data_IF_954105788332
#
_entry.id   IF_954105788332
#
_cell.length_a   1.000
_cell.length_b   1.000
_cell.length_c   1.000
_cell.angle_alpha   90.00
_cell.angle_beta   90.00
_cell.angle_gamma   90.00
#
_symmetry.space_group_name_H-M   'P 1'
#
loop_
_entity.id
_entity.type
_entity.pdbx_description
1 polymer ?
#
# COMPACT_ATOMS: atom_id res chain seq x y z
N UNK A 1 14.51 7.47 -12.61
CA UNK A 1 14.06 7.31 -10.71
C UNK A 1 12.57 7.69 -10.60
N UNK A 2 11.80 8.37 -11.39
CA UNK A 2 10.92 8.50 -11.08
C UNK A 2 9.65 8.16 -12.36
N UNK A 3 10.02 7.44 -13.23
CA UNK A 3 8.65 6.88 -14.25
C UNK A 3 7.92 5.80 -13.66
N UNK A 4 7.02 5.56 -13.60
CA UNK A 4 6.03 4.85 -12.91
C UNK A 4 6.25 3.26 -13.28
N UNK A 5 6.70 2.82 -14.45
CA UNK A 5 6.91 1.83 -15.48
C UNK A 5 7.93 1.24 -14.63
N UNK A 6 9.25 2.00 -14.17
CA UNK A 6 10.36 1.39 -13.76
C UNK A 6 10.49 1.28 -12.42
N UNK A 7 9.65 2.66 -11.76
CA UNK A 7 9.92 2.77 -10.34
C UNK A 7 8.62 1.99 -9.47
N UNK A 8 8.40 0.58 -9.59
CA UNK A 8 7.38 -0.22 -8.98
C UNK A 8 8.34 -0.12 -7.83
N UNK A 9 7.36 -0.77 -6.53
CA UNK A 9 8.40 -1.24 -5.32
C UNK A 9 9.07 -2.53 -5.45
N UNK A 10 8.36 -3.46 -6.21
CA UNK A 10 9.07 -4.62 -6.62
C UNK A 10 10.13 -4.52 -7.15
N UNK A 11 10.64 -3.66 -8.03
CA UNK A 11 11.93 -2.97 -8.97
C UNK A 11 13.05 -2.31 -8.07
N UNK A 12 12.33 -1.51 -6.99
CA UNK A 12 13.46 -0.36 -6.67
C UNK A 12 13.62 -1.28 -4.94
N UNK A 13 12.71 -2.32 -4.78
CA UNK A 13 12.69 -2.25 -3.38
C UNK A 13 12.08 -4.04 -3.28
N UNK A 14 12.21 -5.14 -3.63
CA UNK A 14 12.06 -6.21 -3.90
C UNK A 14 11.70 -6.78 -2.54
N UNK A 15 12.31 -6.67 -1.22
CA UNK A 15 12.35 -7.06 0.21
C UNK A 15 10.99 -6.53 0.54
N UNK A 16 10.85 -5.21 0.50
CA UNK A 16 9.75 -4.51 0.70
C UNK A 16 8.43 -5.07 0.05
N UNK A 17 8.68 -5.20 -1.44
CA UNK A 17 7.34 -5.57 -2.10
C UNK A 17 7.19 -6.87 -1.70
N UNK A 18 8.09 -7.88 -0.98
CA UNK A 18 7.50 -9.35 -1.05
C UNK A 18 6.91 -9.76 0.66
N UNK A 19 6.99 -8.43 1.35
CA UNK A 19 6.40 -8.09 2.55
C UNK A 19 4.97 -7.52 2.78
N UNK A 20 5.02 -6.65 1.96
CA UNK A 20 3.51 -6.36 1.45
C UNK A 20 2.46 -7.22 0.55
N UNK A 21 3.03 -8.32 -0.27
CA UNK A 21 2.43 -9.67 -0.91
C UNK A 21 2.14 -10.73 0.27
N UNK A 22 3.33 -10.37 1.05
CA UNK A 22 3.03 -11.63 2.36
C UNK A 22 1.88 -11.38 3.05
N UNK A 23 1.67 -9.90 3.61
CA UNK A 23 0.54 -9.01 4.58
C UNK A 23 -0.63 -9.28 3.69
N UNK A 24 -0.85 -9.03 2.36
CA UNK A 24 -1.91 -8.71 1.31
C UNK A 24 -2.61 -10.43 1.66
N UNK A 25 -1.95 -11.31 1.60
CA UNK A 25 -2.45 -13.04 1.78
C UNK A 25 -2.95 -12.90 3.44
N UNK A 26 -1.67 -12.84 4.39
CA UNK A 26 -1.90 -12.97 5.21
C UNK A 26 -3.79 -11.93 5.71
N UNK A 27 -3.70 -11.28 5.37
CA UNK A 27 -5.49 -10.50 5.67
C UNK A 27 -6.44 -11.04 5.26
N UNK A 28 -6.32 -11.76 3.78
CA UNK A 28 -7.38 -12.62 3.30
C UNK A 28 -7.56 -14.44 3.66
N UNK A 29 -6.14 -14.71 4.36
CA UNK A 29 -6.36 -16.23 4.92
C UNK A 29 -6.65 -16.11 6.03
N UNK A 30 -7.06 -14.87 7.11
CA UNK A 30 -7.26 -14.82 8.38
C UNK A 30 -9.06 -14.04 8.15
N UNK A 31 -9.41 -14.32 9.38
CA UNK A 31 -10.67 -14.04 9.40
C UNK A 31 -10.29 -13.10 10.89
N UNK A 32 -10.65 -11.71 10.32
CA UNK A 32 -10.66 -10.21 11.28
C UNK A 32 -11.34 -10.38 12.33
N UNK A 33 -11.36 -10.44 13.41
CA UNK A 33 -12.27 -10.43 14.92
C UNK A 33 -12.25 -9.00 15.86
N UNK A 34 -10.51 -8.50 15.29
CA UNK A 34 -10.69 -7.42 16.34
C UNK A 34 -11.40 -6.05 15.73
N UNK A 35 -12.16 -5.68 16.61
CA UNK A 35 -13.70 -4.72 16.46
C UNK A 35 -13.36 -3.42 15.89
N UNK A 36 -11.94 -2.97 16.16
CA UNK A 36 -11.38 -1.76 15.46
C UNK A 36 -10.86 -1.99 14.16
N UNK A 37 -10.47 -2.98 13.89
CA UNK A 37 -9.98 -3.06 12.01
C UNK A 37 -10.99 -3.29 11.53
N UNK A 38 -10.44 -3.19 9.95
CA UNK A 38 -11.70 -2.80 8.88
C UNK A 38 -10.91 -2.61 7.92
N UNK A 39 -11.24 -3.39 6.67
CA UNK A 39 -10.57 -3.10 5.12
C UNK A 39 -11.55 -2.04 4.69
N UNK A 40 -10.19 -1.08 4.09
CA UNK A 40 -10.39 0.30 3.20
C UNK A 40 -10.55 0.12 1.87
N UNK A 41 -12.22 0.81 1.20
CA UNK A 41 -11.76 0.39 -0.27
C UNK A 41 -10.44 1.11 -0.86
N UNK A 42 -10.04 0.26 -2.18
CA UNK A 42 -9.02 0.53 -3.16
C UNK A 42 -8.97 1.93 -3.63
N UNK A 43 -10.41 3.16 -3.50
CA UNK A 43 -10.62 4.65 -3.59
C UNK A 43 -9.69 4.94 -2.64
N UNK A 44 -9.76 4.92 -1.41
CA UNK A 44 -9.08 5.38 -0.18
C UNK A 44 -7.33 5.58 -0.25
N UNK A 45 -7.37 3.94 -0.50
CA UNK A 45 -6.10 3.80 -0.92
C UNK A 45 -5.13 4.14 -2.13
N UNK A 46 -5.89 4.90 -2.99
CA UNK A 46 -5.45 5.29 -4.43
C UNK A 46 -5.34 7.05 -4.10
N UNK A 47 -6.12 6.98 -3.21
CA UNK A 47 -6.17 8.53 -2.73
C UNK A 47 -4.73 9.09 -2.01
N UNK A 48 -4.36 7.96 -0.93
CA UNK A 48 -3.31 8.54 -0.17
C UNK A 48 -2.03 8.21 -0.72
N UNK A 49 -1.98 7.40 -1.68
CA UNK A 49 -1.24 6.91 -2.86
C UNK A 49 -0.62 8.15 -3.97
N UNK A 50 -1.23 9.41 -3.61
CA UNK A 50 -1.44 10.39 -5.26
C UNK A 50 0.14 11.52 -4.33
N UNK A 51 0.34 12.26 -5.17
CA UNK A 51 1.28 13.56 -4.93
C UNK A 51 1.08 14.51 -4.14
N UNK A 52 -0.43 14.38 -3.27
CA UNK A 52 -0.49 15.37 -2.59
C UNK A 52 0.52 14.94 -1.25
N UNK A 53 0.86 13.94 -1.10
CA UNK A 53 1.88 13.88 -0.20
C UNK A 53 3.24 14.30 -0.46
N UNK A 54 3.66 15.15 -1.25
CA UNK A 54 4.73 16.38 -1.74
C UNK A 54 4.34 17.74 -1.04
N UNK A 55 3.20 17.94 -0.86
CA UNK A 55 2.37 19.30 -0.91
C UNK A 55 2.55 19.89 0.98
N UNK A 56 3.23 20.59 1.10
CA UNK A 56 3.10 21.42 2.47
C UNK A 56 1.98 22.17 2.60
N UNK A 57 1.42 22.21 3.86
CA UNK A 57 0.13 23.45 3.65
C UNK A 57 0.11 23.86 4.93
N UNK A 58 0.91 25.08 5.46
CA UNK A 58 0.13 25.70 6.50
C UNK A 58 -1.62 26.61 6.14
#
# INVERSE_FOLDING_TARGET
MFNRTTSTVANVDPELFAAIEQENRRQEDHIELIASENYTSPAVMAAQGSQLTNKYAE
#
